data_IF_486287576776
#
_entry.id   IF_486287576776
#
_cell.length_a   1.000
_cell.length_b   1.000
_cell.length_c   1.000
_cell.angle_alpha   90.00
_cell.angle_beta   90.00
_cell.angle_gamma   90.00
#
_symmetry.space_group_name_H-M   'P 1'
#
loop_
_entity.id
_entity.type
_entity.pdbx_description
1 polymer ?
#
# COMPACT_ATOMS: atom_id res chain seq x y z
N UNK A 1 23.75 6.00 26.82
CA UNK A 1 22.82 5.63 26.66
C UNK A 1 21.85 7.06 27.57
N UNK A 2 21.43 7.55 26.98
CA UNK A 2 21.18 9.03 27.45
C UNK A 2 19.60 8.11 28.71
N UNK A 3 19.00 8.86 29.76
CA UNK A 3 18.21 8.12 30.59
C UNK A 3 17.56 9.22 29.90
N UNK A 4 16.15 8.77 29.51
CA UNK A 4 14.54 8.93 28.82
C UNK A 4 14.17 10.18 29.86
N UNK A 5 13.90 10.91 29.13
CA UNK A 5 13.33 12.44 29.63
C UNK A 5 12.02 12.08 30.95
N UNK A 6 12.34 12.31 31.79
CA UNK A 6 11.50 12.34 32.94
C UNK A 6 10.08 12.69 32.73
N UNK A 7 9.69 13.38 31.89
CA UNK A 7 7.98 13.83 31.49
C UNK A 7 7.41 12.42 30.69
N UNK A 8 8.71 11.83 29.82
CA UNK A 8 8.04 10.89 29.03
C UNK A 8 7.77 9.51 29.60
N UNK A 9 8.65 9.24 30.68
CA UNK A 9 8.37 7.87 31.80
C UNK A 9 7.29 8.02 33.06
N UNK A 10 6.95 9.52 32.77
CA UNK A 10 5.66 10.13 33.98
C UNK A 10 4.46 9.61 33.32
N UNK A 11 4.09 9.96 32.38
CA UNK A 11 3.21 9.83 31.30
C UNK A 11 3.06 8.44 30.69
N UNK A 12 4.06 7.31 30.54
CA UNK A 12 3.79 5.97 30.28
C UNK A 12 3.49 5.52 31.71
N UNK A 13 4.08 5.59 32.92
CA UNK A 13 3.64 5.20 34.25
C UNK A 13 1.87 5.66 34.41
N UNK A 14 1.48 6.50 34.24
CA UNK A 14 0.46 6.88 34.71
C UNK A 14 -0.78 6.11 33.35
N UNK A 15 -0.14 5.93 32.29
CA UNK A 15 -1.15 5.44 31.68
C UNK A 15 -1.23 4.41 31.95
N UNK A 16 -0.08 3.46 31.80
CA UNK A 16 0.01 1.90 32.64
C UNK A 16 -1.01 1.62 33.24
N UNK A 17 -0.91 2.56 34.71
CA UNK A 17 -1.74 2.53 36.19
C UNK A 17 -3.51 2.70 35.38
N UNK A 18 -3.22 3.81 34.51
CA UNK A 18 -4.75 3.72 34.24
C UNK A 18 -5.41 2.70 33.57
N UNK A 19 -4.18 2.12 32.51
CA UNK A 19 -5.17 0.80 31.91
C UNK A 19 -5.20 -0.76 33.08
N UNK A 20 -4.46 -0.53 34.01
CA UNK A 20 -5.02 -1.33 35.00
C UNK A 20 -5.68 -1.23 36.06
N UNK A 21 -6.16 -0.17 36.34
CA UNK A 21 -7.27 0.17 37.17
C UNK A 21 -8.64 -0.51 36.18
N UNK A 22 -8.29 0.32 35.41
CA UNK A 22 -9.61 0.00 34.29
C UNK A 22 -10.07 -1.36 34.15
N UNK A 23 -8.96 -2.34 33.96
CA UNK A 23 -8.75 -3.59 34.03
C UNK A 23 -9.76 -4.00 32.61
N UNK A 24 -9.86 -3.38 31.96
CA UNK A 24 -10.10 -3.31 29.99
C UNK A 24 -8.73 -3.60 29.30
N UNK A 25 -8.77 -4.61 28.70
CA UNK A 25 -7.20 -5.04 27.63
C UNK A 25 -7.77 -4.70 26.15
N UNK A 26 -6.76 -4.05 25.59
CA UNK A 26 -6.63 -4.35 24.05
C UNK A 26 -7.11 -5.23 23.77
N UNK A 27 -7.68 -5.29 22.07
CA UNK A 27 -8.15 -6.38 21.11
C UNK A 27 -6.67 -7.20 21.08
N UNK A 28 -6.91 -8.60 20.92
CA UNK A 28 -6.05 -9.50 21.22
C UNK A 28 -5.37 -9.12 19.94
N UNK A 29 -3.75 -9.28 19.84
CA UNK A 29 -2.41 -8.88 19.14
C UNK A 29 -2.72 -10.42 17.73
N UNK A 30 -3.64 -11.20 18.09
CA UNK A 30 -3.51 -12.28 17.38
C UNK A 30 -5.08 -11.69 16.21
N UNK A 31 -5.83 -10.39 16.26
CA UNK A 31 -6.33 -10.33 15.83
C UNK A 31 -5.68 -9.52 14.95
N UNK A 32 -5.05 -8.35 14.81
CA UNK A 32 -4.02 -7.96 14.51
C UNK A 32 -3.35 -8.92 13.62
N UNK A 33 -2.59 -10.06 13.77
CA UNK A 33 -2.10 -10.64 13.16
C UNK A 33 -2.50 -11.73 12.15
N UNK A 34 -4.15 -11.73 12.06
CA UNK A 34 -4.82 -12.39 11.37
C UNK A 34 -5.46 -11.53 10.09
N UNK A 35 -5.55 -9.83 10.50
CA UNK A 35 -5.32 -9.39 9.47
C UNK A 35 -4.42 -9.27 8.49
N UNK A 36 -3.13 -8.89 9.11
CA UNK A 36 -2.04 -8.88 8.26
C UNK A 36 -1.82 -9.97 7.52
N UNK A 37 -1.89 -11.15 7.97
CA UNK A 37 -1.79 -12.24 7.34
C UNK A 37 -3.04 -12.59 6.21
N UNK A 38 -3.75 -12.37 6.34
CA UNK A 38 -5.26 -12.09 5.35
C UNK A 38 -4.41 -11.43 4.15
N UNK A 39 -4.08 -10.41 4.74
CA UNK A 39 -3.51 -9.21 3.32
C UNK A 39 -2.37 -9.61 2.84
N UNK A 40 -0.98 -9.99 3.46
CA UNK A 40 -0.08 -10.62 3.09
C UNK A 40 -0.59 -12.06 2.05
N UNK A 41 -1.60 -12.85 2.47
CA UNK A 41 -2.13 -13.50 1.23
C UNK A 41 -3.26 -13.25 0.01
N UNK A 42 -3.55 -11.82 0.42
CA UNK A 42 -4.30 -11.50 -0.94
C UNK A 42 -5.64 -12.52 -0.33
N UNK A 43 -6.06 -13.04 0.88
CA UNK A 43 -7.18 -13.72 1.32
C UNK A 43 -8.57 -12.64 1.80
N UNK A 44 -8.93 -12.10 1.08
CA UNK A 44 -10.28 -10.96 1.31
C UNK A 44 -11.25 -11.58 1.98
N UNK A 45 -11.48 -13.21 2.04
CA UNK A 45 -12.06 -13.80 2.96
C UNK A 45 -12.09 -13.73 4.27
N UNK A 46 -11.02 -13.79 4.22
CA UNK A 46 -10.33 -14.12 5.44
C UNK A 46 -9.95 -12.89 6.58
N UNK A 47 -9.91 -11.86 5.42
CA UNK A 47 -9.91 -10.53 6.44
C UNK A 47 -11.08 -9.89 6.50
N UNK A 48 -12.16 -10.09 5.31
CA UNK A 48 -13.48 -9.49 5.92
C UNK A 48 -14.09 -10.37 6.99
N UNK A 49 -13.79 -11.78 7.62
CA UNK A 49 -14.37 -12.60 8.88
C UNK A 49 -13.56 -11.81 9.84
N UNK A 50 -12.19 -11.50 10.01
CA UNK A 50 -11.34 -11.19 10.77
C UNK A 50 -11.81 -9.90 10.98
N UNK A 51 -12.16 -8.77 9.93
CA UNK A 51 -12.58 -7.60 10.83
C UNK A 51 -14.39 -7.41 11.21
N UNK A 52 -15.02 -8.45 10.74
CA UNK A 52 -15.99 -8.29 11.50
C UNK A 52 -16.25 -8.79 12.69
N UNK A 53 -15.24 -9.97 13.23
CA UNK A 53 -15.12 -10.75 14.17
C UNK A 53 -15.32 -9.63 16.09
N UNK A 54 -16.12 -10.35 16.60
CA UNK A 54 -16.12 -9.22 17.74
C UNK A 54 -15.27 -9.89 18.77
N UNK A 55 -14.38 -8.91 19.43
CA UNK A 55 -13.28 -9.32 20.25
C UNK A 55 -13.85 -8.41 21.83
N UNK A 56 -13.44 -9.23 22.65
CA UNK A 56 -13.71 -8.70 23.83
C UNK A 56 -12.61 -7.47 24.11
N UNK A 57 -11.95 -6.59 23.97
CA UNK A 57 -10.95 -5.77 24.30
C UNK A 57 -11.49 -4.64 23.74
N UNK A 58 -10.90 -3.70 23.98
CA UNK A 58 -10.77 -2.12 23.40
C UNK A 58 -9.58 -1.43 22.39
N UNK A 59 -9.83 -1.26 21.49
CA UNK A 59 -8.94 -0.23 20.59
C UNK A 59 -7.65 0.84 21.75
N UNK A 60 -7.10 0.85 21.79
CA UNK A 60 -6.49 2.02 23.01
C UNK A 60 -7.27 3.17 22.37
N UNK A 61 -7.36 4.24 23.42
CA UNK A 61 -7.17 5.70 23.23
C UNK A 61 -6.15 6.72 23.14
N UNK A 62 -6.26 7.04 21.53
CA UNK A 62 -4.46 7.94 21.62
C UNK A 62 -4.93 8.91 20.99
N UNK A 63 -6.12 9.85 21.36
CA UNK A 63 -6.50 11.49 21.62
C UNK A 63 -7.50 11.58 21.84
N UNK A 64 -8.02 12.65 22.75
CA UNK A 64 -8.82 12.99 23.21
C UNK A 64 -10.09 13.52 22.24
N UNK A 65 -9.53 14.37 21.41
CA UNK A 65 -10.26 14.25 20.16
C UNK A 65 -10.48 13.32 19.24
N UNK A 66 -11.89 13.21 18.77
CA UNK A 66 -12.82 11.76 18.61
C UNK A 66 -12.16 11.63 17.08
N UNK A 67 -12.35 12.72 16.21
CA UNK A 67 -11.26 12.57 15.17
C UNK A 67 -9.83 12.17 14.50
N UNK A 68 -9.24 12.92 15.31
CA UNK A 68 -7.88 12.26 15.49
C UNK A 68 -7.47 11.01 15.85
N UNK A 69 -8.47 10.17 17.24
CA UNK A 69 -8.01 9.22 17.38
C UNK A 69 -8.18 8.51 16.23
N UNK A 70 -9.20 8.21 15.25
CA UNK A 70 -9.66 7.81 14.76
C UNK A 70 -8.60 7.82 13.19
N UNK A 71 -7.73 9.07 13.10
CA UNK A 71 -7.00 9.16 12.25
C UNK A 71 -5.55 8.80 12.44
N UNK A 72 -5.45 8.95 13.85
CA UNK A 72 -4.19 8.30 14.52
C UNK A 72 -4.19 6.80 14.28
N UNK A 73 -5.44 5.68 14.58
CA UNK A 73 -5.63 4.72 14.27
C UNK A 73 -5.40 4.30 12.71
N UNK A 74 -5.96 4.75 11.22
CA UNK A 74 -5.73 5.22 10.15
C UNK A 74 -4.69 4.95 9.63
N UNK A 75 -3.18 5.70 10.78
CA UNK A 75 -2.13 5.99 10.27
C UNK A 75 -1.37 4.40 10.31
N UNK A 76 -1.62 3.94 11.51
CA UNK A 76 -1.25 2.83 12.21
C UNK A 76 -1.90 1.20 11.56
N UNK A 77 -3.28 1.37 10.95
CA UNK A 77 -3.77 -0.03 10.43
C UNK A 77 -3.37 0.33 8.96
N UNK A 78 -3.43 1.26 8.69
CA UNK A 78 -2.72 1.50 6.59
C UNK A 78 -1.04 1.44 6.56
N UNK A 79 -0.54 1.89 7.77
CA UNK A 79 0.93 1.37 7.63
C UNK A 79 0.88 -0.26 7.74
N UNK A 80 0.70 -0.93 8.59
CA UNK A 80 0.45 -2.03 8.68
C UNK A 80 0.08 -3.05 7.79
N UNK A 81 -0.60 -2.72 6.93
CA UNK A 81 -0.91 -3.05 5.80
C UNK A 81 -0.41 -3.02 4.73
N UNK A 82 -0.16 -2.01 4.31
CA UNK A 82 1.31 -1.75 3.26
C UNK A 82 2.61 -2.25 3.47
N UNK A 83 2.88 -3.12 4.81
CA UNK A 83 4.00 -3.98 4.93
C UNK A 83 3.42 -5.11 4.50
N UNK A 84 2.15 -5.64 5.14
CA UNK A 84 1.76 -6.88 4.97
C UNK A 84 1.87 -7.44 3.13
N UNK A 85 1.62 -5.76 2.53
CA UNK A 85 1.03 -6.16 1.29
C UNK A 85 2.38 -6.37 0.26
N UNK A 86 3.91 -6.00 0.70
CA UNK A 86 4.71 -5.79 0.60
C UNK A 86 5.35 -7.46 0.78
N UNK A 87 5.56 -7.51 2.04
CA UNK A 87 5.33 -9.43 2.11
C UNK A 87 4.57 -10.08 1.58
N UNK A 88 3.17 -10.02 0.71
CA UNK A 88 2.74 -10.55 0.07
C UNK A 88 3.13 -10.38 -1.34
N UNK A 89 4.31 -9.79 -1.58
CA UNK A 89 4.82 -9.42 -3.29
C UNK A 89 4.53 -8.28 -4.22
N UNK A 90 3.79 -7.49 -3.57
CA UNK A 90 3.66 -5.78 -4.08
C UNK A 90 5.36 -5.15 -3.63
N UNK A 91 5.54 -4.63 -5.22
CA UNK A 91 6.65 -3.71 -5.02
C UNK A 91 6.17 -2.91 -3.88
N UNK A 92 7.94 -2.46 -2.76
CA UNK A 92 7.96 -1.61 -1.78
C UNK A 92 7.50 -0.26 -2.39
N UNK A 93 7.83 0.44 -3.37
CA UNK A 93 7.21 1.87 -4.24
C UNK A 93 6.40 1.42 -4.27
N UNK A 94 5.57 0.93 -4.70
CA UNK A 94 4.11 0.89 -5.17
C UNK A 94 3.58 0.91 -3.50
N UNK A 95 3.38 -0.33 -2.88
CA UNK A 95 2.67 -0.61 -1.65
C UNK A 95 3.14 1.27 -0.76
N UNK A 96 3.79 1.22 -0.96
CA UNK A 96 4.80 2.71 0.08
C UNK A 96 3.84 4.10 -0.65
N UNK A 97 3.59 4.20 -1.80
CA UNK A 97 3.07 5.58 -2.08
C UNK A 97 1.46 5.15 -2.65
N UNK A 98 1.12 4.16 -2.19
CA UNK A 98 -0.27 3.94 -1.95
C UNK A 98 -0.30 3.82 -0.69
N UNK A 99 0.41 3.82 0.27
CA UNK A 99 0.09 4.33 1.69
C UNK A 99 -0.07 5.82 1.93
N UNK A 100 1.20 6.40 1.65
CA UNK A 100 1.14 7.85 1.32
C UNK A 100 -0.19 8.73 1.15
N UNK A 101 -0.69 7.83 -0.45
CA UNK A 101 -1.82 8.33 -0.67
C UNK A 101 -2.87 8.25 -0.06
N UNK A 102 -2.89 7.24 0.71
CA UNK A 102 -4.46 6.88 1.29
C UNK A 102 -4.24 8.06 3.29
N UNK A 103 -3.03 7.65 3.38
CA UNK A 103 -2.74 8.98 4.89
C UNK A 103 -2.82 10.27 4.29
N UNK A 104 -2.66 10.41 3.44
CA UNK A 104 -3.15 11.62 2.58
C UNK A 104 -4.95 12.38 2.43
N UNK A 105 -5.44 11.30 1.93
CA UNK A 105 -6.99 11.62 2.17
C UNK A 105 -7.53 11.47 3.22
N UNK A 106 -6.99 10.99 4.00
CA UNK A 106 -7.26 10.41 5.56
C UNK A 106 -6.86 11.89 6.14
N UNK A 107 -5.96 12.53 6.15
CA UNK A 107 -5.43 13.76 6.72
C UNK A 107 -6.63 15.00 6.14
N UNK A 108 -6.02 14.95 4.92
CA UNK A 108 -6.55 16.38 4.18
C UNK A 108 -8.21 16.20 3.41
N UNK A 109 -9.09 15.33 3.41
CA UNK A 109 -9.79 15.18 3.03
C UNK A 109 -10.97 14.95 3.93
N UNK A 110 -11.08 14.02 4.93
CA UNK A 110 -12.13 13.61 5.49
C UNK A 110 -12.02 13.95 6.98
N UNK A 111 -13.11 14.61 7.33
CA UNK A 111 -13.88 15.00 8.94
C UNK A 111 -14.36 14.37 9.63
N UNK A 112 -15.17 13.16 9.19
CA UNK A 112 -16.04 12.81 10.19
C UNK A 112 -15.15 11.68 10.57
N UNK A 113 -15.27 11.02 11.57
CA UNK A 113 -14.55 9.86 12.65
C UNK A 113 -15.09 8.37 11.55
N UNK A 114 -16.53 8.35 11.45
CA UNK A 114 -16.89 7.58 10.45
C UNK A 114 -16.47 7.39 8.93
N UNK A 115 -16.24 7.88 8.50
CA UNK A 115 -15.67 8.00 7.24
C UNK A 115 -14.23 7.66 7.01
N UNK A 116 -13.72 8.05 8.01
CA UNK A 116 -11.85 7.33 8.55
C UNK A 116 -11.96 6.53 8.43
N UNK A 117 -12.80 5.69 9.70
CA UNK A 117 -12.84 4.42 9.92
C UNK A 117 -13.60 3.31 8.56
N UNK A 118 -14.02 4.08 7.31
CA UNK A 118 -14.49 3.10 5.72
C UNK A 118 -13.11 3.32 5.63
N UNK A 119 -12.65 4.18 5.16
CA UNK A 119 -11.62 4.73 4.39
C UNK A 119 -10.55 3.93 5.23
N UNK A 120 -10.23 3.34 5.68
CA UNK A 120 -8.91 2.80 6.56
C UNK A 120 -9.54 1.07 6.21
N UNK A 121 -10.56 0.81 6.69
CA UNK A 121 -11.02 -0.15 5.83
C UNK A 121 -11.02 -0.64 4.30
N UNK A 122 -11.60 -0.14 3.38
CA UNK A 122 -11.08 -0.09 2.25
C UNK A 122 -9.65 0.02 1.96
N UNK A 123 -8.81 0.65 2.12
CA UNK A 123 -7.19 0.64 2.04
C UNK A 123 -6.78 -0.97 2.21
N UNK A 124 -6.96 -1.67 3.18
CA UNK A 124 -6.74 -2.63 3.99
C UNK A 124 -7.14 -4.00 2.64
N UNK A 125 -8.48 -3.71 2.23
CA UNK A 125 -9.57 -4.62 1.19
C UNK A 125 -8.17 -3.87 -0.18
N UNK A 126 -7.89 -2.88 -0.32
CA UNK A 126 -7.42 -2.68 -2.10
C UNK A 126 -5.91 -2.83 -2.04
N UNK A 127 -4.96 -3.02 -0.69
CA UNK A 127 -3.75 -3.74 -0.33
C UNK A 127 -3.94 -5.85 -0.62
N UNK A 128 -4.93 -5.99 0.40
CA UNK A 128 -5.13 -7.67 -0.21
C UNK A 128 -5.43 -7.77 -1.22
N UNK A 129 -6.34 -6.61 -2.50
CA UNK A 129 -6.59 -6.73 -3.92
C UNK A 129 -5.41 -7.56 -4.41
N UNK A 130 -4.75 -5.94 -4.44
CA UNK A 130 -3.05 -6.28 -5.15
C UNK A 130 -2.46 -7.22 -4.70
N UNK A 131 -2.28 -8.46 -3.61
CA UNK A 131 -1.51 -9.34 -3.39
C UNK A 131 -2.28 -10.30 -3.74
N UNK A 132 -3.51 -10.73 -3.81
CA UNK A 132 -4.72 -11.46 -4.59
C UNK A 132 -3.93 -11.32 -6.00
N UNK A 133 -4.52 -10.24 -6.89
CA UNK A 133 -3.92 -9.86 -8.25
C UNK A 133 -2.65 -10.31 -8.74
N UNK A 134 -1.56 -10.49 -8.10
CA UNK A 134 0.07 -10.76 -8.24
C UNK A 134 -0.28 -12.16 -7.77
N UNK A 135 -0.63 -12.65 -6.82
CA UNK A 135 -0.70 -14.19 -6.90
C UNK A 135 -1.11 -15.11 -7.55
N UNK A 136 -1.83 -14.52 -8.71
CA UNK A 136 -2.72 -15.53 -9.75
C UNK A 136 -1.76 -15.32 -10.76
N UNK A 137 -0.84 -14.23 -10.85
CA UNK A 137 -0.10 -14.12 -12.17
C UNK A 137 0.93 -15.47 -12.21
N UNK A 138 1.30 -16.37 -10.58
CA UNK A 138 2.39 -17.65 -10.80
C UNK A 138 4.01 -16.88 -10.49
N UNK A 139 4.67 -17.72 -9.36
CA UNK A 139 5.85 -17.24 -9.19
C UNK A 139 6.81 -16.71 -9.74
N UNK A 140 6.91 -15.66 -9.00
CA UNK A 140 7.85 -13.81 -9.43
C UNK A 140 8.97 -14.65 -9.81
N UNK A 141 9.62 -14.47 -10.92
CA UNK A 141 10.80 -14.20 -10.99
C UNK A 141 11.95 -12.87 -10.52
N UNK A 142 12.49 -12.79 -9.84
CA UNK A 142 12.78 -11.34 -9.61
C UNK A 142 13.87 -10.57 -9.72
N UNK A 143 13.80 -10.71 -11.30
CA UNK A 143 14.31 -10.10 -12.11
C UNK A 143 12.71 -9.15 -12.87
N UNK A 144 12.00 -9.88 -12.96
CA UNK A 144 10.70 -9.61 -14.18
C UNK A 144 10.21 -8.26 -12.40
N UNK A 145 10.03 -8.70 -10.96
CA UNK A 145 9.61 -7.81 -10.05
C UNK A 145 10.76 -6.96 -10.39
N UNK A 146 11.99 -6.37 -10.22
CA UNK A 146 12.48 -5.23 -10.02
C UNK A 146 12.55 -4.45 -11.38
N UNK A 147 12.05 -5.15 -12.53
CA UNK A 147 11.58 -4.24 -13.59
C UNK A 147 10.94 -3.62 -13.53
N UNK A 148 9.41 -4.64 -12.88
CA UNK A 148 8.01 -4.40 -13.05
C UNK A 148 8.39 -2.80 -12.03
N UNK A 149 9.24 -3.00 -10.76
CA UNK A 149 9.52 -1.81 -9.93
C UNK A 149 9.97 -0.86 -10.49
N UNK A 150 11.10 -0.28 -11.58
CA UNK A 150 11.81 0.14 -12.57
C UNK A 150 10.96 0.88 -13.42
N UNK A 151 9.41 0.22 -13.62
CA UNK A 151 8.64 0.61 -14.83
C UNK A 151 7.75 1.78 -13.88
N UNK A 152 7.71 1.46 -13.03
CA UNK A 152 6.43 2.20 -12.09
C UNK A 152 7.52 3.39 -11.43
N UNK A 153 8.16 3.38 -11.04
CA UNK A 153 9.01 4.30 -10.63
C UNK A 153 9.18 5.38 -11.91
N UNK A 154 9.54 5.34 -12.85
CA UNK A 154 9.83 5.95 -14.49
C UNK A 154 8.83 6.06 -15.21
N UNK A 155 7.54 5.53 -14.92
CA UNK A 155 6.10 5.94 -15.28
C UNK A 155 6.09 6.74 -16.27
N UNK A 156 6.18 7.80 -15.86
CA UNK A 156 6.58 9.60 -16.43
C UNK A 156 7.53 9.71 -17.27
N UNK A 157 8.56 8.57 -17.94
CA UNK A 157 9.46 8.61 -18.60
C UNK A 157 9.88 8.10 -19.66
N UNK A 158 10.49 8.39 -20.67
CA UNK A 158 10.27 7.84 -22.15
C UNK A 158 11.21 6.46 -21.79
N UNK A 159 10.37 5.07 -21.45
CA UNK A 159 10.80 3.75 -21.35
C UNK A 159 10.88 3.08 -23.05
N UNK A 160 12.34 2.75 -22.95
CA UNK A 160 12.62 1.74 -24.02
C UNK A 160 12.55 0.26 -23.10
N UNK A 161 12.95 -0.55 -23.72
CA UNK A 161 13.31 -2.54 -23.61
C UNK A 161 14.73 -2.00 -23.55
N UNK A 162 15.33 -1.43 -24.39
CA UNK A 162 17.14 -0.83 -24.09
C UNK A 162 17.55 -0.32 -23.10
N UNK A 163 16.50 0.31 -22.76
CA UNK A 163 17.16 1.27 -21.55
C UNK A 163 17.07 0.16 -19.88
N UNK A 164 15.82 -0.17 -19.99
CA UNK A 164 15.86 -0.95 -19.23
C UNK A 164 16.83 -2.24 -19.14
N UNK A 165 16.58 -2.79 -20.25
CA UNK A 165 17.67 -3.90 -20.75
C UNK A 165 19.14 -3.63 -19.80
N UNK A 166 19.58 -2.44 -19.95
CA UNK A 166 21.24 -2.18 -19.92
C UNK A 166 20.92 -1.84 -17.99
N UNK A 167 19.85 -1.04 -17.73
CA UNK A 167 19.91 -0.60 -16.27
C UNK A 167 19.96 -2.55 -15.49
N UNK A 168 19.34 -3.33 -16.00
CA UNK A 168 19.73 -4.45 -15.13
C UNK A 168 20.62 -5.93 -15.97
N UNK A 169 21.65 -4.81 -16.73
CA UNK A 169 22.79 -5.83 -17.11
C UNK A 169 22.34 -7.03 -17.90
N UNK A 170 21.48 -6.67 -18.95
CA UNK A 170 21.15 -8.05 -19.55
C UNK A 170 20.69 -7.29 -20.94
N UNK A 171 20.39 -8.26 -21.63
CA UNK A 171 19.99 -8.03 -23.52
C UNK A 171 18.51 -7.84 -23.38
N UNK A 172 18.43 -7.09 -23.91
CA UNK A 172 16.97 -6.81 -24.63
C UNK A 172 16.15 -8.51 -24.76
N UNK A 173 16.81 -8.82 -25.62
CA UNK A 173 15.95 -10.42 -26.33
C UNK A 173 16.13 -10.77 -24.78
N UNK A 174 16.75 -11.91 -23.94
CA UNK A 174 16.84 -12.28 -22.61
C UNK A 174 15.57 -11.49 -21.92
N UNK A 175 15.56 -9.85 -21.61
CA UNK A 175 14.79 -9.60 -20.72
C UNK A 175 13.17 -9.59 -21.25
N UNK A 176 13.05 -9.63 -22.59
CA UNK A 176 11.90 -9.61 -22.91
C UNK A 176 11.14 -11.15 -23.26
N UNK A 177 11.81 -12.01 -23.57
CA UNK A 177 11.38 -13.07 -23.42
C UNK A 177 11.37 -13.89 -21.95
N UNK A 178 11.73 -13.82 -20.87
CA UNK A 178 11.75 -13.98 -19.68
C UNK A 178 10.17 -13.00 -19.08
N UNK A 179 10.78 -11.57 -19.22
CA UNK A 179 9.35 -11.03 -19.05
C UNK A 179 7.84 -11.91 -19.31
N UNK A 180 8.15 -11.75 -20.67
CA UNK A 180 6.84 -12.21 -21.28
C UNK A 180 6.43 -13.38 -20.65
N UNK A 181 7.57 -14.54 -20.47
CA UNK A 181 7.51 -16.08 -19.76
C UNK A 181 6.62 -15.75 -18.52
N UNK A 182 6.74 -14.44 -18.19
CA UNK A 182 6.12 -14.47 -16.89
C UNK A 182 4.55 -13.32 -16.57
N UNK A 183 5.03 -12.78 -17.49
CA UNK A 183 3.84 -12.25 -17.15
C UNK A 183 3.16 -12.26 -18.27
N UNK A 184 2.95 -13.07 -19.36
CA UNK A 184 2.09 -13.81 -20.38
C UNK A 184 2.14 -12.76 -21.69
N UNK A 185 2.76 -11.34 -21.29
CA UNK A 185 2.18 -10.17 -22.23
C UNK A 185 4.43 -9.64 -22.42
N UNK A 186 4.43 -8.73 -23.37
CA UNK A 186 5.64 -8.67 -24.08
C UNK A 186 5.97 -7.34 -22.80
N UNK A 187 6.92 -7.20 -22.69
CA UNK A 187 7.54 -5.66 -21.79
C UNK A 187 7.17 -4.52 -22.32
N UNK A 188 6.88 -4.18 -23.58
CA UNK A 188 6.34 -3.45 -24.59
C UNK A 188 5.05 -2.80 -23.90
N UNK A 189 3.98 -4.06 -24.30
CA UNK A 189 3.00 -4.05 -23.87
C UNK A 189 2.47 -3.69 -22.21
N UNK A 190 2.84 -3.90 -21.26
CA UNK A 190 3.19 -3.72 -20.45
C UNK A 190 3.31 -2.38 -19.99
N UNK A 191 3.98 -2.30 -20.14
CA UNK A 191 4.77 -0.47 -20.65
C UNK A 191 3.60 0.53 -20.66
N UNK A 192 3.15 0.18 -21.88
CA UNK A 192 1.89 0.66 -22.78
C UNK A 192 0.56 0.37 -21.34
N UNK A 193 0.52 -0.75 -20.86
CA UNK A 193 -0.51 -0.75 -20.09
C UNK A 193 -0.95 0.32 -18.62
N UNK A 194 0.41 -0.23 -17.87
CA UNK A 194 0.73 1.11 -16.73
C UNK A 194 0.59 2.00 -17.25
N UNK A 195 1.01 2.81 -18.06
CA UNK A 195 0.86 3.79 -18.92
C UNK A 195 -0.80 4.62 -18.79
N UNK A 196 -1.37 3.72 -19.69
CA UNK A 196 -2.89 3.81 -19.93
C UNK A 196 -2.94 3.84 -18.45
N UNK A 197 -3.26 3.15 -17.41
CA UNK A 197 -3.81 2.92 -16.00
C UNK A 197 -3.61 4.32 -15.41
N UNK A 198 -2.11 4.84 -14.99
CA UNK A 198 -1.61 6.26 -14.68
C UNK A 198 -2.41 7.54 -15.39
N UNK A 199 -2.72 7.26 -16.91
CA UNK A 199 -3.08 8.49 -17.14
C UNK A 199 -4.90 8.29 -17.21
N UNK A 200 -5.66 7.59 -16.59
CA UNK A 200 -6.84 7.29 -16.64
C UNK A 200 -6.50 7.89 -14.92
N UNK A 201 -5.93 7.53 -14.28
CA UNK A 201 -6.02 8.29 -12.74
C UNK A 201 -5.75 9.85 -13.07
N UNK A 202 -4.87 10.09 -13.97
CA UNK A 202 -4.86 11.39 -13.96
C UNK A 202 -6.12 11.95 -14.76
N UNK A 203 -6.65 11.45 -15.17
CA UNK A 203 -8.01 11.97 -16.20
C UNK A 203 -9.02 12.03 -15.04
N UNK A 204 -9.07 11.14 -14.24
CA UNK A 204 -10.24 11.13 -13.06
C UNK A 204 -10.07 11.99 -11.71
N UNK A 205 -8.91 12.27 -11.57
CA UNK A 205 -8.89 12.50 -10.23
C UNK A 205 -7.65 13.91 -10.38
N UNK A 206 -7.78 14.48 -11.54
CA UNK A 206 -6.91 16.13 -11.70
C UNK A 206 -7.82 16.99 -12.47
N UNK A 207 -7.66 18.11 -12.70
CA UNK A 207 -7.78 19.36 -14.07
C UNK A 207 -7.15 19.28 -15.04
N UNK A 208 -6.13 18.11 -15.23
CA UNK A 208 -5.73 18.37 -16.39
C UNK A 208 -6.63 17.87 -17.73
N UNK A 209 -5.71 18.44 -18.61
CA UNK A 209 -6.50 18.12 -19.96
C UNK A 209 -5.84 16.79 -20.81
N UNK A 210 -6.25 15.91 -21.78
CA UNK A 210 -6.00 14.79 -22.21
C UNK A 210 -4.60 14.96 -23.02
N UNK A 211 -4.56 16.74 -23.56
CA UNK A 211 -2.80 16.89 -23.95
C UNK A 211 -2.08 17.02 -23.34
N UNK A 212 -2.30 17.57 -22.22
CA UNK A 212 -1.21 17.88 -21.03
C UNK A 212 -0.68 16.13 -20.30
N UNK A 213 -1.99 15.44 -20.25
CA UNK A 213 -1.51 14.13 -19.41
C UNK A 213 -1.29 13.11 -20.94
N UNK A 214 -1.16 13.51 -21.60
CA UNK A 214 -0.40 12.21 -23.01
C UNK A 214 0.76 12.96 -23.02
N UNK A 215 1.28 14.25 -23.22
CA UNK A 215 2.52 14.60 -22.50
C UNK A 215 3.43 13.98 -21.91
N UNK A 216 2.84 14.40 -20.44
CA UNK A 216 2.93 13.91 -18.88
C UNK A 216 3.53 12.06 -19.06
N UNK A 217 2.46 11.77 -19.60
CA UNK A 217 2.97 10.11 -19.41
C UNK A 217 3.83 9.78 -20.28
N UNK A 218 4.13 10.84 -21.07
CA UNK A 218 5.18 10.29 -22.81
C UNK A 218 4.35 9.17 -23.59
N UNK A 219 3.19 9.52 -23.70
CA UNK A 219 2.43 8.29 -24.54
C UNK A 219 2.53 8.42 -25.92
N UNK A 220 2.72 9.19 -26.19
CA UNK A 220 3.12 9.98 -27.67
C UNK A 220 4.24 9.36 -27.78
N UNK A 221 5.14 8.75 -27.52
CA UNK A 221 6.70 8.26 -27.95
C UNK A 221 6.56 6.40 -27.89
N UNK A 222 5.38 5.66 -27.47
CA UNK A 222 5.50 4.31 -27.06
C UNK A 222 5.03 3.89 -28.45
N UNK A 223 4.87 4.40 -29.55
CA UNK A 223 4.75 3.36 -31.18
C UNK A 223 6.21 3.16 -31.61
#
# INVERSE_FOLDING_TARGET
MEEPDASIAKHLTNDMLHYQERRKAHNPIRQERREQESIRRGDLQALEESINESYGGEIGNVSKDVLRHYKNIAVWVISSASRSAIQGGVTPEKALSMCDSFLRNVEDNLQEPLEVEKATREAEFIFAREVRDLQRKNCEDVLTSQVRNYIYLHIMDKLQVTDIAKEFDVTPNYLSDRFRKQEGISLKQYIINEKIEASEYFLKYTDKSIGEISEHCCLLYTS
#
